data_IF_554763599395
#
_entry.id   IF_554763599395
#
_cell.length_a   1.000
_cell.length_b   1.000
_cell.length_c   1.000
_cell.angle_alpha   90.00
_cell.angle_beta   90.00
_cell.angle_gamma   90.00
#
_symmetry.space_group_name_H-M   'P 1'
#
loop_
_entity.id
_entity.type
_entity.pdbx_description
1 polymer ?
#
# COMPACT_ATOMS: atom_id res chain seq x y z
N UNK A 1 -14.87 -2.56 2.51
CA UNK A 1 -13.60 -1.73 2.88
C UNK A 1 -12.57 -2.87 3.56
N UNK A 2 -11.41 -3.16 2.41
CA UNK A 2 -10.58 -3.64 2.62
C UNK A 2 -8.80 -3.45 2.82
N UNK A 3 -8.54 -3.50 4.18
CA UNK A 3 -7.20 -3.67 4.51
C UNK A 3 -6.17 -4.31 4.01
N UNK A 4 -5.05 -3.21 3.16
CA UNK A 4 -4.14 -3.53 2.71
C UNK A 4 -2.60 -3.42 3.52
N UNK A 5 -2.39 -4.75 3.89
CA UNK A 5 -1.24 -4.97 5.15
C UNK A 5 0.47 -4.95 4.32
N UNK A 6 1.47 -5.02 5.19
CA UNK A 6 2.74 -5.26 4.84
C UNK A 6 2.64 -6.12 5.80
N UNK A 7 3.52 -6.92 4.79
CA UNK A 7 3.90 -8.84 4.64
C UNK A 7 4.65 -8.73 5.23
N UNK A 8 6.40 -7.77 6.04
CA UNK A 8 7.12 -7.50 6.39
C UNK A 8 7.30 -6.53 6.96
N UNK A 9 8.52 -6.22 7.60
CA UNK A 9 9.31 -5.18 8.31
C UNK A 9 9.87 -4.19 7.26
N UNK A 10 9.67 -3.16 6.67
CA UNK A 10 10.30 -2.37 5.66
C UNK A 10 10.04 -1.16 5.73
N UNK A 11 10.74 -0.33 5.26
CA UNK A 11 10.77 1.65 5.10
C UNK A 11 9.59 1.95 3.60
N UNK A 12 9.01 2.32 3.90
CA UNK A 12 8.05 2.94 2.63
C UNK A 12 8.85 3.90 2.08
N UNK A 13 9.52 3.55 0.61
CA UNK A 13 10.40 4.30 -0.25
C UNK A 13 9.47 5.06 -1.17
N UNK A 14 8.10 3.92 -1.39
CA UNK A 14 7.61 5.53 -2.67
C UNK A 14 6.10 5.59 -2.40
N UNK A 15 5.14 6.36 -2.57
CA UNK A 15 3.77 6.43 -2.34
C UNK A 15 3.31 6.55 -4.01
N UNK A 16 2.63 5.88 -4.97
CA UNK A 16 2.48 5.77 -6.19
C UNK A 16 0.74 5.85 -6.41
N UNK A 17 0.12 5.91 -5.64
CA UNK A 17 -1.37 5.89 -5.78
C UNK A 17 -1.75 7.60 -4.86
N UNK A 18 -2.91 7.77 -5.26
CA UNK A 18 -3.56 8.99 -4.41
C UNK A 18 -4.94 8.43 -3.89
N UNK A 19 -4.94 8.87 -2.96
CA UNK A 19 -6.26 8.62 -1.86
C UNK A 19 -7.67 9.47 -2.96
N UNK A 20 -8.63 8.56 -3.61
CA UNK A 20 -9.96 9.13 -3.99
C UNK A 20 -9.95 8.39 -5.11
N UNK A 21 -8.74 7.95 -5.73
CA UNK A 21 -8.26 7.24 -7.15
C UNK A 21 -9.19 5.76 -7.12
N UNK A 22 -10.03 5.34 -8.47
CA UNK A 22 -9.59 4.37 -8.62
C UNK A 22 -9.10 3.54 -8.96
N UNK A 23 -8.97 2.29 -8.64
CA UNK A 23 -7.91 0.96 -8.70
C UNK A 23 -8.20 -0.23 -8.79
N UNK A 24 -7.42 -0.80 -9.69
CA UNK A 24 -7.70 -2.37 -10.32
C UNK A 24 -7.00 -3.56 -9.58
N UNK A 25 -7.23 -4.96 -9.44
CA UNK A 25 -6.70 -5.56 -8.94
C UNK A 25 -5.39 -5.68 -9.71
N UNK A 26 -4.48 -5.70 -8.63
CA UNK A 26 -3.19 -5.55 -8.90
C UNK A 26 -2.40 -4.44 -9.47
N UNK A 27 -2.71 -3.27 -9.30
CA UNK A 27 -2.15 -1.96 -9.40
C UNK A 27 -1.78 -1.60 -8.15
N UNK A 28 -0.09 -0.83 -8.47
CA UNK A 28 0.58 -0.91 -7.43
C UNK A 28 0.07 0.79 -6.74
N UNK A 29 0.21 0.56 -5.22
CA UNK A 29 -0.41 1.67 -4.51
C UNK A 29 0.63 2.20 -3.65
N UNK A 30 1.73 1.46 -3.30
CA UNK A 30 3.09 1.85 -2.58
C UNK A 30 4.11 0.77 -2.76
N UNK A 31 5.04 1.06 -2.90
CA UNK A 31 6.76 0.68 -2.67
C UNK A 31 7.39 0.11 -1.51
N UNK A 32 7.62 -0.68 -0.47
CA UNK A 32 8.33 -1.04 0.30
C UNK A 32 10.51 -1.34 0.04
N UNK A 33 10.95 -0.57 0.48
CA UNK A 33 12.32 -0.94 0.94
C UNK A 33 12.94 -2.28 1.91
N UNK A 34 13.23 -3.16 1.59
CA UNK A 34 13.66 -3.86 2.79
C UNK A 34 15.10 -4.54 2.52
N UNK A 35 16.23 -4.47 2.89
CA UNK A 35 17.66 -4.94 2.68
C UNK A 35 17.88 -4.73 1.14
N UNK A 36 17.41 -3.50 0.41
CA UNK A 36 18.01 -3.19 -0.48
C UNK A 36 17.11 -3.84 -1.81
N UNK A 37 16.05 -4.40 -1.19
CA UNK A 37 14.98 -4.70 -2.52
C UNK A 37 13.81 -3.99 -2.46
N UNK A 38 13.17 -4.00 -3.59
CA UNK A 38 11.92 -3.25 -3.43
C UNK A 38 10.86 -3.42 -3.80
N UNK A 39 9.88 -3.88 -3.19
CA UNK A 39 8.31 -4.73 -2.62
C UNK A 39 7.69 -4.42 -2.83
N UNK A 40 7.08 -4.06 -4.24
CA UNK A 40 5.31 -3.72 -4.66
C UNK A 40 4.50 -3.88 -3.95
N UNK A 41 3.66 -2.84 -3.54
CA UNK A 41 2.38 -3.46 -2.05
C UNK A 41 1.18 -2.91 -3.24
N UNK A 42 0.20 -3.89 -4.03
CA UNK A 42 -0.49 -3.68 -4.93
C UNK A 42 -1.95 -3.93 -4.25
N UNK A 43 -2.93 -3.63 -4.92
CA UNK A 43 -4.26 -3.69 -4.70
C UNK A 43 -4.97 -5.16 -4.90
N UNK A 44 -5.66 -6.06 -3.83
CA UNK A 44 -5.74 -7.29 -3.55
C UNK A 44 -7.06 -7.37 -4.59
N UNK A 45 -7.88 -6.08 -4.90
CA UNK A 45 -8.86 -6.16 -5.42
C UNK A 45 -9.65 -4.56 -6.44
N UNK A 46 -10.46 -4.34 -7.37
CA UNK A 46 -10.79 -3.27 -7.99
C UNK A 46 -11.48 -2.74 -6.30
N UNK A 47 -11.35 -1.10 -6.90
CA UNK A 47 -12.55 -0.51 -6.01
C UNK A 47 -11.60 1.15 -6.23
N UNK A 48 -11.80 1.95 -4.74
CA UNK A 48 -11.06 3.57 -4.88
C UNK A 48 -10.41 3.17 -3.40
N UNK A 49 -8.87 4.02 -3.16
CA UNK A 49 -8.27 3.76 -2.92
C UNK A 49 -8.84 5.03 -1.53
N UNK A 50 -9.14 4.51 -0.26
CA UNK A 50 -9.93 5.19 0.17
C UNK A 50 -9.02 5.82 1.10
N UNK A 51 -7.99 5.20 1.69
CA UNK A 51 -7.43 5.64 2.98
C UNK A 51 -5.83 5.07 2.37
N UNK A 52 -4.59 6.16 3.05
CA UNK A 52 -2.98 5.99 2.93
C UNK A 52 -2.61 6.00 3.90
N UNK A 53 -2.15 5.46 5.16
CA UNK A 53 -1.88 5.35 6.05
C UNK A 53 -0.32 5.75 6.55
N UNK A 54 0.64 5.76 5.81
CA UNK A 54 1.95 5.81 5.23
C UNK A 54 2.08 6.89 4.54
N UNK A 55 3.12 7.87 4.76
CA UNK A 55 4.27 8.59 4.06
C UNK A 55 5.86 7.62 3.83
N UNK A 56 5.98 8.59 2.36
CA UNK A 56 7.37 8.30 2.55
C UNK A 56 8.37 8.36 3.45
N UNK A 57 9.25 7.41 3.48
CA UNK A 57 9.99 7.22 4.82
C UNK A 57 9.92 6.55 6.03
N UNK A 58 8.57 6.58 6.32
CA UNK A 58 8.13 5.80 7.33
C UNK A 58 8.70 4.05 7.45
N UNK A 59 8.74 3.86 8.67
CA UNK A 59 9.01 2.24 8.64
C UNK A 59 7.65 1.63 9.23
N UNK A 60 7.43 0.45 8.43
CA UNK A 60 6.12 -0.45 8.81
C UNK A 60 6.83 -1.65 9.43
N UNK A 61 5.77 -2.19 10.17
CA UNK A 61 5.97 -3.91 10.78
C UNK A 61 4.87 -4.37 9.67
N UNK A 62 5.14 -5.74 9.95
CA UNK A 62 4.42 -7.34 9.20
C UNK A 62 2.90 -7.07 9.78
N UNK A 63 2.19 -6.77 9.19
CA UNK A 63 0.88 -6.90 10.06
C UNK A 63 0.11 -4.91 9.75
N UNK A 64 0.63 -4.27 10.09
CA UNK A 64 0.24 -3.03 9.95
C UNK A 64 -0.96 -2.28 8.46
N UNK A 65 -1.07 -1.43 8.70
CA UNK A 65 -2.01 -0.83 7.53
C UNK A 65 -1.67 -0.19 7.07
N UNK A 66 -1.51 -0.07 5.79
CA UNK A 66 -0.93 0.85 4.97
C UNK A 66 -1.74 1.29 4.22
N UNK A 67 -2.77 0.72 3.55
CA UNK A 67 -4.17 1.72 2.93
C UNK A 67 -5.45 0.88 3.38
N UNK A 68 -6.47 1.43 2.72
CA UNK A 68 -7.92 0.56 2.81
C UNK A 68 -8.41 1.04 1.58
N UNK A 69 -8.24 0.28 0.82
CA UNK A 69 -9.53 0.21 -0.36
C UNK A 69 -11.03 0.14 0.14
N UNK A 70 -12.03 0.87 -0.70
CA UNK A 70 -13.52 0.47 -1.01
C UNK A 70 -13.67 0.15 -2.05
N UNK A 71 -13.89 -1.30 -1.89
CA UNK A 71 -14.26 -2.16 -2.68
C UNK A 71 -15.84 -1.97 -3.24
N UNK A 72 -15.81 -1.99 -4.78
CA UNK A 72 -17.37 -1.71 -5.47
C UNK A 72 -17.97 -2.98 -5.41
#
# INVERSE_FOLDING_TARGET
MLDVRAELTATVWKVVAEVGTAVAAGDELLILESMKMEIPVTAPEGGTLAEMHVAEGDSVAEGDVLAVVATS
#
